data_IF_315193926393
#
_entry.id   IF_315193926393
#
_cell.length_a   1.000
_cell.length_b   1.000
_cell.length_c   1.000
_cell.angle_alpha   90.00
_cell.angle_beta   90.00
_cell.angle_gamma   90.00
#
_symmetry.space_group_name_H-M   'P 1'
#
loop_
_entity.id
_entity.type
_entity.pdbx_description
1 polymer ?
#
# COMPACT_ATOMS: atom_id res chain seq x y z
N UNK A 1 23.15 -2.82 29.85
CA UNK A 1 21.74 -3.28 29.93
C UNK A 1 20.65 -2.37 29.54
N UNK A 2 20.51 -2.42 27.93
CA UNK A 2 19.88 -1.58 26.75
C UNK A 2 18.87 -1.81 26.95
N UNK A 3 17.91 -1.27 27.44
CA UNK A 3 16.34 -1.78 27.57
C UNK A 3 16.15 -1.35 25.89
N UNK A 4 15.67 -2.78 25.62
CA UNK A 4 14.27 -2.57 24.11
C UNK A 4 13.17 -2.03 24.37
N UNK A 5 13.22 -1.13 23.96
CA UNK A 5 12.24 0.08 23.62
C UNK A 5 11.06 -1.18 23.03
N UNK A 6 9.99 -1.39 23.79
CA UNK A 6 9.09 -2.83 23.42
C UNK A 6 7.84 -1.93 22.45
N UNK A 7 7.71 -2.54 21.33
CA UNK A 7 6.68 -1.90 20.46
C UNK A 7 5.09 -1.79 21.13
N UNK A 8 5.27 -0.84 21.34
CA UNK A 8 3.36 -0.45 21.89
C UNK A 8 2.68 -0.90 21.61
N UNK A 9 1.45 -1.36 21.37
CA UNK A 9 0.41 -2.18 20.68
C UNK A 9 -0.08 -0.94 21.09
N UNK A 10 -1.50 -0.21 20.11
CA UNK A 10 -2.33 0.96 20.42
C UNK A 10 -3.42 -0.20 21.40
N UNK A 11 -4.81 0.68 21.71
CA UNK A 11 -5.96 0.41 22.79
C UNK A 11 -6.42 -0.40 21.89
N UNK A 12 -6.49 -0.72 20.17
CA UNK A 12 -7.53 -1.23 18.86
C UNK A 12 -6.71 -2.66 18.60
N UNK A 13 -5.73 -3.09 19.84
CA UNK A 13 -5.18 -4.36 19.88
C UNK A 13 -3.81 -4.77 18.30
N UNK A 14 -3.76 -3.11 17.87
CA UNK A 14 -2.85 -3.50 16.61
C UNK A 14 -1.14 -2.54 16.63
N UNK A 15 -0.43 -3.81 16.25
CA UNK A 15 1.18 -2.58 16.42
C UNK A 15 1.13 -0.97 15.81
N UNK A 16 1.54 -0.02 16.49
CA UNK A 16 2.14 1.38 16.43
C UNK A 16 2.67 1.06 14.40
N UNK A 17 1.89 2.45 14.05
CA UNK A 17 2.78 2.41 12.42
C UNK A 17 4.32 2.72 12.71
N UNK A 18 4.82 1.85 11.71
CA UNK A 18 5.89 2.47 11.39
C UNK A 18 6.73 3.75 10.58
N UNK A 19 5.57 4.42 10.69
CA UNK A 19 6.18 5.67 9.51
C UNK A 19 6.02 6.64 10.82
N UNK A 20 7.01 6.82 11.11
CA UNK A 20 7.28 8.06 12.17
C UNK A 20 7.80 9.44 11.65
N UNK A 21 7.59 10.55 12.59
CA UNK A 21 7.83 11.80 12.04
C UNK A 21 9.46 12.04 11.75
N UNK A 22 10.12 11.18 12.57
CA UNK A 22 11.89 10.81 12.39
C UNK A 22 11.79 9.82 12.22
N UNK A 23 12.57 9.64 11.13
CA UNK A 23 13.90 8.76 10.60
C UNK A 23 13.36 7.24 9.55
N UNK A 24 11.74 7.34 9.62
CA UNK A 24 11.24 6.51 8.79
C UNK A 24 10.85 7.09 7.24
N UNK A 25 11.01 6.42 6.39
CA UNK A 25 11.18 6.83 4.62
C UNK A 25 9.66 7.01 4.14
N UNK A 26 9.25 8.40 3.62
CA UNK A 26 7.37 7.94 2.94
C UNK A 26 7.40 7.07 2.39
N UNK A 27 6.20 6.95 2.95
CA UNK A 27 5.99 5.84 1.82
C UNK A 27 6.13 5.92 -0.01
N UNK A 28 6.53 5.13 -0.76
CA UNK A 28 7.11 5.43 -1.81
C UNK A 28 5.98 5.09 -3.17
N UNK A 29 6.01 5.75 -4.45
CA UNK A 29 5.17 4.95 -5.26
C UNK A 29 5.71 3.62 -5.17
N UNK A 30 4.70 2.24 -5.68
CA UNK A 30 5.19 1.03 -6.33
C UNK A 30 5.44 0.20 -5.13
N UNK A 31 5.59 1.01 -3.16
CA UNK A 31 5.91 0.16 -2.28
C UNK A 31 4.37 -0.51 -2.16
N UNK A 32 4.22 -1.70 -1.61
CA UNK A 32 3.74 -2.73 -0.91
C UNK A 32 3.31 -2.55 0.70
N UNK A 33 2.11 -2.51 1.08
CA UNK A 33 2.06 -1.57 2.23
C UNK A 33 0.88 -2.75 2.93
N UNK A 34 0.74 -3.25 4.38
CA UNK A 34 0.01 -3.29 5.35
C UNK A 34 -0.51 -1.69 5.73
N UNK A 35 -1.84 -1.49 5.40
CA UNK A 35 -2.51 -0.27 5.97
C UNK A 35 -3.68 -0.66 7.04
N UNK A 36 -4.10 0.18 7.98
CA UNK A 36 -5.26 -0.11 8.77
C UNK A 36 -6.07 1.09 7.89
N UNK A 37 -7.03 0.94 7.94
CA UNK A 37 -8.27 2.25 6.84
C UNK A 37 -9.50 1.08 7.86
N UNK A 38 -10.47 0.51 7.34
CA UNK A 38 -11.56 0.06 7.81
C UNK A 38 -11.44 -1.61 8.74
N UNK A 39 -10.14 -1.64 8.05
CA UNK A 39 -9.46 -3.26 8.49
C UNK A 39 -8.05 -2.99 8.08
N UNK A 40 -7.31 -4.11 8.55
CA UNK A 40 -6.23 -4.34 8.10
C UNK A 40 -6.02 -4.92 6.68
N UNK A 41 -5.54 -4.26 5.28
CA UNK A 41 -5.44 -4.58 4.45
C UNK A 41 -4.27 -4.42 3.59
N UNK A 42 -3.83 -5.11 3.09
CA UNK A 42 -2.57 -5.05 1.74
C UNK A 42 -2.57 -3.93 0.61
N UNK A 43 -1.96 -3.38 0.21
CA UNK A 43 -2.04 -1.92 -0.74
C UNK A 43 -0.93 -1.52 -1.85
N UNK A 44 -0.69 -1.52 -2.54
CA UNK A 44 0.27 -0.88 -3.77
C UNK A 44 -0.04 1.28 -3.56
N UNK A 45 0.85 1.86 -3.18
CA UNK A 45 0.96 3.14 -3.05
C UNK A 45 1.47 3.64 -4.44
N UNK A 46 0.31 4.02 -4.87
CA UNK A 46 -0.03 4.72 -6.22
C UNK A 46 0.63 6.45 -6.67
N UNK A 47 0.59 7.05 -5.21
CA UNK A 47 0.57 8.44 -5.39
C UNK A 47 2.09 9.18 -5.97
N UNK A 48 2.74 9.45 -7.12
CA UNK A 48 4.02 9.73 -7.91
C UNK A 48 4.55 10.50 -6.65
N UNK A 49 6.29 9.95 -6.46
CA UNK A 49 7.06 10.42 -5.55
C UNK A 49 7.20 12.00 -5.54
N UNK A 50 6.78 12.68 -6.63
CA UNK A 50 7.33 14.10 -7.21
C UNK A 50 6.08 15.10 -5.84
N UNK A 51 5.40 14.66 -5.61
CA UNK A 51 4.70 15.15 -4.45
C UNK A 51 4.80 14.94 -3.31
N UNK A 52 5.93 13.89 -2.68
CA UNK A 52 6.15 13.00 -1.80
C UNK A 52 6.91 14.60 -0.76
N UNK A 53 6.11 15.00 -0.19
CA UNK A 53 6.68 16.00 0.93
C UNK A 53 5.82 16.00 2.51
N UNK A 54 7.19 16.07 2.92
CA UNK A 54 7.18 15.92 4.47
C UNK A 54 5.80 16.37 5.14
N UNK A 55 5.07 17.24 4.75
CA UNK A 55 3.85 18.10 5.57
C UNK A 55 2.71 17.23 4.71
N UNK A 56 2.59 16.45 3.62
CA UNK A 56 1.20 15.41 2.98
C UNK A 56 1.47 14.64 3.74
N UNK A 57 0.10 14.22 4.99
CA UNK A 57 0.40 13.52 5.43
C UNK A 57 -0.77 11.96 5.11
N UNK A 58 -1.21 12.31 4.01
CA UNK A 58 -1.74 11.15 3.30
C UNK A 58 -1.24 10.71 1.97
N UNK A 59 -2.04 9.37 1.52
CA UNK A 59 -1.14 9.22 0.40
C UNK A 59 -2.36 8.01 -0.37
N UNK A 60 -2.22 8.49 -1.84
CA UNK A 60 -3.23 7.88 -2.48
C UNK A 60 -2.62 6.08 -3.05
N UNK A 61 -3.29 5.19 -2.53
CA UNK A 61 -3.02 3.64 -2.53
C UNK A 61 -4.09 3.00 -3.21
N UNK A 62 -3.74 1.79 -3.83
CA UNK A 62 -4.57 0.75 -4.61
C UNK A 62 -4.89 -0.29 -3.48
N UNK A 63 -5.96 -0.87 -2.78
CA UNK A 63 -5.83 -1.98 -2.07
C UNK A 63 -5.67 -3.60 -2.91
N UNK A 64 -5.16 -4.22 -2.37
CA UNK A 64 -4.75 -5.65 -2.69
C UNK A 64 -6.03 -6.33 -2.31
N UNK A 65 -6.16 -7.49 -2.91
CA UNK A 65 -7.39 -8.00 -2.30
C UNK A 65 -7.23 -9.88 -2.94
N UNK A 66 -6.90 -10.86 -1.97
CA UNK A 66 -7.44 -12.46 -2.60
C UNK A 66 -8.53 -12.89 -3.26
N UNK A 67 -9.40 -11.93 -3.60
CA UNK A 67 -10.69 -12.11 -4.06
C UNK A 67 -10.88 -12.14 -5.90
N UNK A 68 -9.89 -13.46 -6.28
CA UNK A 68 -9.15 -13.51 -7.66
C UNK A 68 -10.25 -13.56 -8.73
N UNK A 69 -11.91 -13.78 -8.75
CA UNK A 69 -12.56 -13.24 -9.38
C UNK A 69 -12.52 -11.63 -10.38
N UNK A 70 -11.77 -10.95 -9.28
CA UNK A 70 -11.77 -9.28 -9.45
C UNK A 70 -11.26 -9.08 -10.76
N UNK A 71 -10.23 -9.79 -10.97
CA UNK A 71 -9.53 -9.89 -12.01
C UNK A 71 -9.98 -9.45 -13.45
N UNK A 72 -11.14 -10.02 -13.33
CA UNK A 72 -12.26 -10.13 -14.52
C UNK A 72 -13.31 -8.78 -14.79
N UNK A 73 -12.42 -7.52 -14.16
CA UNK A 73 -13.10 -6.14 -14.09
C UNK A 73 -12.12 -5.73 -14.70
N UNK A 74 -12.55 -5.08 -15.94
CA UNK A 74 -11.93 -3.79 -16.98
C UNK A 74 -11.06 -3.24 -15.65
N UNK A 75 -9.88 -2.56 -16.05
CA UNK A 75 -8.30 -2.60 -14.98
C UNK A 75 -7.74 -2.95 -14.08
N UNK A 76 -8.62 -3.87 -13.50
CA UNK A 76 -7.92 -4.41 -12.30
C UNK A 76 -6.39 -5.71 -13.16
N UNK A 77 -5.87 -5.64 -11.26
CA UNK A 77 -4.31 -6.16 -12.35
C UNK A 77 -4.44 -7.29 -10.84
N UNK A 78 -3.97 -8.30 -11.97
CA UNK A 78 -3.79 -9.36 -11.34
C UNK A 78 -2.24 -9.86 -10.80
N UNK A 79 -2.06 -9.71 -9.48
CA UNK A 79 -0.32 -9.57 -9.09
C UNK A 79 0.16 -10.84 -8.14
N UNK A 80 1.64 -11.67 -8.74
CA UNK A 80 1.47 -12.78 -8.36
C UNK A 80 2.31 -12.92 -6.61
N UNK A 81 2.33 -13.65 -5.81
CA UNK A 81 3.07 -13.64 -4.85
C UNK A 81 4.29 -13.47 -5.11
N UNK A 82 5.15 -13.53 -5.92
CA UNK A 82 6.34 -12.98 -6.25
C UNK A 82 6.63 -11.52 -6.44
N UNK A 83 5.42 -10.85 -7.10
CA UNK A 83 5.23 -9.35 -7.18
C UNK A 83 4.96 -8.73 -5.67
N UNK A 84 4.41 -9.07 -4.88
CA UNK A 84 3.53 -7.79 -3.70
C UNK A 84 4.39 -9.07 -2.39
N UNK A 85 5.22 -10.47 -2.14
CA UNK A 85 5.68 -10.70 -1.11
C UNK A 85 4.35 -11.15 -0.34
N UNK A 86 3.30 -11.17 -0.85
CA UNK A 86 1.95 -11.67 -0.05
C UNK A 86 1.94 -13.34 0.07
N UNK A 87 1.70 -13.45 1.13
CA UNK A 87 0.94 -15.27 1.50
C UNK A 87 0.43 -15.94 0.32
N UNK A 88 -0.96 -14.61 -0.22
CA UNK A 88 -1.33 -15.84 -1.64
C UNK A 88 -1.34 -14.43 -2.53
N UNK A 89 -1.49 -14.98 -3.56
CA UNK A 89 -1.56 -13.98 -5.17
C UNK A 89 -3.19 -13.02 -5.00
N UNK A 90 -2.80 -12.12 -5.36
CA UNK A 90 -3.98 -11.01 -5.13
C UNK A 90 -4.55 -9.83 -6.29
N UNK A 91 -5.89 -9.28 -6.58
CA UNK A 91 -5.52 -8.64 -7.70
C UNK A 91 -5.63 -7.15 -7.06
N UNK A 92 -5.03 -6.27 -7.05
CA UNK A 92 -4.85 -4.50 -7.24
C UNK A 92 -6.54 -4.46 -8.15
N UNK A 93 -7.56 -3.69 -6.98
CA UNK A 93 -8.77 -3.46 -7.22
C UNK A 93 -8.89 -1.64 -7.05
N UNK A 94 -8.60 -1.76 -8.82
CA UNK A 94 -8.33 -0.03 -9.18
C UNK A 94 -10.06 0.73 -9.29
N UNK A 95 -10.69 0.34 -8.71
CA UNK A 95 -12.51 0.43 -8.40
C UNK A 95 -12.30 1.56 -6.68
N UNK A 96 -10.95 0.80 -6.17
CA UNK A 96 -10.76 1.12 -4.66
C UNK A 96 -10.44 2.33 -4.53
N UNK A 97 -9.60 3.02 -5.35
CA UNK A 97 -8.44 4.27 -4.70
C UNK A 97 -8.84 4.78 -3.90
N UNK A 98 -7.73 4.75 -2.95
CA UNK A 98 -8.22 5.20 -1.59
C UNK A 98 -7.21 5.97 -0.96
N UNK A 99 -7.50 7.09 -0.16
CA UNK A 99 -6.63 7.99 0.69
C UNK A 99 -6.07 6.92 2.08
N UNK A 100 -5.26 7.49 2.39
CA UNK A 100 -4.61 6.67 3.75
C UNK A 100 -3.46 7.85 4.02
N UNK A 101 -3.48 7.84 5.54
CA UNK A 101 -3.30 8.33 6.08
C UNK A 101 -1.46 7.54 6.95
N UNK A 102 -0.73 8.41 7.20
CA UNK A 102 0.52 8.17 7.54
C UNK A 102 0.62 7.50 8.39
N UNK A 103 0.09 7.54 9.37
CA UNK A 103 -0.51 7.12 10.73
C UNK A 103 -1.12 5.89 10.54
N UNK A 104 -1.36 5.70 9.66
CA UNK A 104 -2.07 4.11 9.33
C UNK A 104 -1.23 3.19 8.23
N UNK A 105 0.25 3.55 8.22
CA UNK A 105 0.92 2.33 7.42
C UNK A 105 1.68 1.87 8.71
N UNK A 106 1.00 0.69 8.72
CA UNK A 106 1.40 -0.23 9.08
C UNK A 106 2.71 -0.93 8.87
N UNK A 107 3.09 -1.82 8.12
CA UNK A 107 4.70 -2.76 7.77
C UNK A 107 4.44 -2.96 6.41
N UNK A 108 5.44 -2.10 5.68
CA UNK A 108 5.62 -2.30 4.42
C UNK A 108 6.43 -3.82 4.09
N UNK A 109 6.32 -4.56 2.64
CA UNK A 109 6.19 -5.97 1.95
C UNK A 109 7.55 -6.12 1.25
N UNK A 110 7.15 -5.21 0.33
CA UNK A 110 7.84 -4.79 -0.57
C UNK A 110 7.54 -4.40 -1.52
N UNK A 111 8.72 -4.18 -2.73
CA UNK A 111 8.15 -2.96 -3.62
C UNK A 111 7.81 -3.46 -5.01
N UNK A 112 6.98 -3.65 -5.86
CA UNK A 112 5.91 -3.99 -7.36
C UNK A 112 7.74 -4.21 -8.22
N UNK A 113 7.68 -5.13 -9.13
CA UNK A 113 8.74 -4.70 -10.53
C UNK A 113 7.81 -3.49 -10.97
N UNK A 114 8.83 -3.32 -11.29
CA UNK A 114 9.13 -1.90 -12.37
C UNK A 114 7.91 -2.59 -13.55
N UNK A 115 7.92 -3.12 -14.08
CA UNK A 115 6.86 -3.47 -15.23
C UNK A 115 5.56 -3.97 -14.65
N UNK A 116 5.30 -4.55 -13.14
CA UNK A 116 4.01 -4.73 -12.83
C UNK A 116 3.36 -3.33 -12.32
N UNK A 117 4.51 -2.62 -12.03
CA UNK A 117 3.95 -0.83 -11.67
C UNK A 117 3.97 -0.30 -12.61
N UNK A 118 4.14 -0.58 -13.90
CA UNK A 118 3.81 0.54 -15.12
C UNK A 118 2.05 -0.21 -15.40
N UNK A 119 2.02 -1.74 -15.58
CA UNK A 119 0.63 -2.24 -15.33
C UNK A 119 -0.66 -1.67 -14.77
N UNK A 120 -0.42 -1.36 -13.38
CA UNK A 120 -1.03 -0.52 -12.71
C UNK A 120 -1.11 0.92 -12.73
N UNK A 121 -0.29 1.38 -13.24
CA UNK A 121 -0.27 3.04 -13.76
C UNK A 121 -0.97 3.17 -15.03
N UNK A 122 -1.39 2.16 -16.21
CA UNK A 122 -1.77 2.28 -17.32
C UNK A 122 -3.41 2.36 -17.25
N UNK A 123 -3.32 0.78 -15.78
CA UNK A 123 -4.60 0.85 -16.00
C UNK A 123 -5.60 1.89 -15.17
N UNK A 124 -5.32 2.44 -14.00
CA UNK A 124 -5.34 3.43 -13.73
C UNK A 124 -5.46 5.33 -14.38
N UNK A 125 -4.95 4.88 -15.70
CA UNK A 125 -5.15 6.32 -16.45
C UNK A 125 -6.02 5.77 -17.27
N UNK A 126 -6.11 4.63 -17.95
CA UNK A 126 -7.81 3.98 -18.40
C UNK A 126 -8.92 4.12 -18.06
N UNK A 127 -8.73 3.91 -16.02
CA UNK A 127 -10.20 3.91 -15.30
C UNK A 127 -10.82 5.38 -14.96
N UNK A 128 -9.60 6.59 -15.16
CA UNK A 128 -9.75 7.51 -14.96
C UNK A 128 -9.55 9.24 -15.89
N UNK A 129 -9.47 7.89 -17.16
CA UNK A 129 -9.46 8.68 -18.44
C UNK A 129 -8.23 9.80 -18.78
N UNK A 130 -7.45 8.94 -18.31
CA UNK A 130 -6.15 10.11 -18.04
C UNK A 130 -4.51 9.94 -19.49
#
# INVERSE_FOLDING_TARGET
MTKRRGAGINDDGWPRSMVTTIGDDLPRRGEVWWVRVDKRRPVVVVQTDKVREPRVRSFLVVPLTSRLHLEGLPGNVRLSRADTRLPKASVANLYDLQKVLRSDFLRRLSSLPASRLAVVADSLRLVLDL
#
